data_IF_567293029364
#
_entry.id   IF_567293029364
#
_cell.length_a   1.000
_cell.length_b   1.000
_cell.length_c   1.000
_cell.angle_alpha   90.00
_cell.angle_beta   90.00
_cell.angle_gamma   90.00
#
_symmetry.space_group_name_H-M   'P 1'
#
loop_
_entity.id
_entity.type
_entity.pdbx_description
1 polymer ?
#
# COMPACT_ATOMS: atom_id res chain seq x y z
N UNK A 1 2.41 -0.61 21.71
CA UNK A 1 0.88 -0.52 21.46
C UNK A 1 0.62 0.81 22.31
N UNK A 2 1.08 2.31 21.11
CA UNK A 2 0.16 3.27 21.60
C UNK A 2 -1.29 3.57 21.31
N UNK A 3 -1.77 3.77 22.54
CA UNK A 3 -3.71 4.06 22.10
C UNK A 3 -4.03 5.53 22.75
N UNK A 4 -4.59 6.26 21.65
CA UNK A 4 -4.84 7.55 22.19
C UNK A 4 -6.30 7.73 21.70
N UNK A 5 -7.10 8.07 21.93
CA UNK A 5 -8.43 8.94 22.28
C UNK A 5 -8.16 10.52 21.73
N UNK A 6 -8.92 10.70 20.65
CA UNK A 6 -8.62 12.23 20.17
C UNK A 6 -10.39 12.65 19.91
N UNK A 7 -10.27 13.63 18.91
CA UNK A 7 -11.51 14.20 18.70
C UNK A 7 -11.24 14.91 17.36
N UNK A 8 -12.27 14.49 16.75
CA UNK A 8 -12.43 14.89 15.02
C UNK A 8 -12.22 16.70 15.12
N UNK A 9 -11.87 17.11 14.12
CA UNK A 9 -12.10 18.54 13.93
C UNK A 9 -12.06 19.40 12.40
N UNK A 10 -12.18 20.17 12.31
CA UNK A 10 -12.66 20.69 10.80
C UNK A 10 -11.07 21.39 10.34
N UNK A 11 -10.65 20.59 9.64
CA UNK A 11 -9.33 21.87 8.81
C UNK A 11 -9.58 22.28 6.87
N UNK A 12 -9.94 23.21 6.91
CA UNK A 12 -10.94 23.95 5.86
C UNK A 12 -12.21 23.32 5.13
N UNK A 13 -12.59 22.72 4.49
CA UNK A 13 -13.63 22.04 3.81
C UNK A 13 -13.65 20.57 4.57
N UNK A 14 -12.36 20.15 5.12
CA UNK A 14 -12.19 18.74 5.60
C UNK A 14 -12.63 18.58 7.26
N UNK A 15 -12.70 17.12 7.11
CA UNK A 15 -12.67 16.39 8.68
C UNK A 15 -11.43 16.12 8.40
N UNK A 16 -10.59 16.19 10.30
CA UNK A 16 -9.49 16.17 10.24
C UNK A 16 -9.54 15.09 11.60
N UNK A 17 -8.53 14.54 11.81
CA UNK A 17 -8.11 13.99 13.14
C UNK A 17 -6.62 14.75 13.50
N UNK A 18 -6.28 14.64 14.80
CA UNK A 18 -5.11 15.04 15.61
C UNK A 18 -3.91 13.65 15.57
N UNK A 19 -3.32 13.44 14.82
CA UNK A 19 -2.36 12.81 15.62
C UNK A 19 -0.62 12.34 16.73
N UNK A 20 -0.93 12.18 17.68
CA UNK A 20 0.23 13.10 18.66
C UNK A 20 1.09 11.91 18.21
N UNK A 21 3.08 12.61 19.14
CA UNK A 21 3.81 12.06 18.16
C UNK A 21 4.24 10.75 18.20
N UNK A 22 3.69 10.30 19.50
CA UNK A 22 3.60 8.30 19.43
C UNK A 22 3.02 7.41 18.29
N UNK A 23 1.84 8.33 17.79
CA UNK A 23 1.08 7.66 16.64
C UNK A 23 1.31 8.27 15.49
N UNK A 24 1.85 9.35 15.47
CA UNK A 24 2.01 10.08 13.80
C UNK A 24 3.20 9.23 13.08
N UNK A 25 2.40 9.40 11.67
CA UNK A 25 3.47 8.70 10.60
C UNK A 25 4.89 9.69 10.21
N UNK A 26 5.12 10.89 10.81
CA UNK A 26 6.13 11.35 10.06
C UNK A 26 5.48 13.04 9.07
N UNK A 27 6.71 13.47 8.47
CA UNK A 27 6.28 14.47 7.63
C UNK A 27 6.48 13.42 6.29
N UNK A 28 5.73 14.67 5.29
CA UNK A 28 5.43 13.66 3.66
C UNK A 28 5.84 12.66 3.30
N UNK A 29 4.50 11.48 4.56
CA UNK A 29 4.35 10.21 4.05
C UNK A 29 2.86 10.31 3.54
N UNK A 30 2.61 9.58 2.73
CA UNK A 30 1.22 9.23 1.89
C UNK A 30 0.63 8.33 2.36
N UNK A 31 -0.02 8.62 2.88
CA UNK A 31 -1.54 7.17 3.76
C UNK A 31 -2.54 6.71 2.65
N UNK A 32 -3.18 5.40 2.72
CA UNK A 32 -4.15 4.83 2.40
C UNK A 32 -4.87 4.96 3.70
N UNK A 33 -6.18 5.55 3.22
CA UNK A 33 -7.16 5.19 3.90
C UNK A 33 -8.81 3.78 3.37
N UNK A 34 -8.39 3.55 4.29
CA UNK A 34 -10.07 2.18 4.14
C UNK A 34 -11.13 2.00 5.23
N UNK A 35 -12.21 2.43 5.01
CA UNK A 35 -13.46 2.28 5.74
C UNK A 35 -14.30 1.36 5.69
N UNK A 36 -14.23 0.43 6.81
CA UNK A 36 -14.91 -0.73 6.74
C UNK A 36 -15.89 -0.75 8.04
N UNK A 37 -17.18 -0.11 7.70
CA UNK A 37 -18.34 0.17 8.70
C UNK A 37 -17.70 1.59 9.17
N UNK A 38 -17.49 1.23 10.68
CA UNK A 38 -17.43 2.31 12.24
C UNK A 38 -15.72 1.75 12.25
N UNK A 39 -14.99 1.63 11.24
CA UNK A 39 -13.96 1.34 11.55
C UNK A 39 -13.06 1.86 10.23
N UNK A 40 -11.79 3.07 10.40
CA UNK A 40 -11.41 3.59 9.82
C UNK A 40 -9.88 2.88 10.00
N UNK A 41 -9.39 2.42 8.97
CA UNK A 41 -7.86 1.74 8.97
C UNK A 41 -7.28 2.97 8.11
N UNK A 42 -5.99 3.54 8.71
CA UNK A 42 -4.88 4.41 7.86
C UNK A 42 -3.22 3.38 8.17
N UNK A 43 -3.25 3.53 7.06
CA UNK A 43 -1.43 3.33 6.70
C UNK A 43 -1.07 3.50 5.56
N UNK A 44 0.43 3.84 5.45
CA UNK A 44 1.54 4.42 4.36
C UNK A 44 1.14 3.72 2.89
N UNK A 45 0.86 4.37 2.17
CA UNK A 45 0.23 4.10 0.56
C UNK A 45 1.54 3.41 0.24
N UNK A 46 3.05 3.67 0.09
CA UNK A 46 3.99 3.27 -0.57
C UNK A 46 4.56 2.48 0.52
N UNK A 47 4.55 1.23 -0.28
CA UNK A 47 5.58 -0.08 0.46
C UNK A 47 6.59 -0.09 -0.17
N UNK A 48 7.93 -0.35 0.48
CA UNK A 48 9.01 0.26 -0.26
C UNK A 48 9.84 -0.86 -0.69
N UNK A 49 10.37 -0.76 -1.94
CA UNK A 49 10.88 -2.02 -2.78
C UNK A 49 11.13 -3.11 -1.54
N UNK A 50 11.91 -2.88 -0.85
CA UNK A 50 12.10 -3.77 0.48
C UNK A 50 11.08 -4.48 1.33
N UNK A 51 9.93 -3.62 1.79
CA UNK A 51 8.53 -4.60 2.28
C UNK A 51 7.87 -5.06 1.23
N UNK A 52 8.12 -4.67 0.08
CA UNK A 52 7.12 -5.50 -1.22
C UNK A 52 8.27 -6.91 -1.70
N UNK A 53 9.51 -6.81 -1.47
CA UNK A 53 10.36 -8.41 -1.18
C UNK A 53 9.55 -8.98 -0.19
N UNK A 54 9.65 -8.73 1.04
CA UNK A 54 9.79 -9.04 2.24
C UNK A 54 8.28 -9.56 2.07
N UNK A 55 7.08 -9.02 1.51
CA UNK A 55 5.95 -9.50 1.35
C UNK A 55 5.65 -10.62 0.24
N UNK A 56 6.35 -10.52 -0.82
CA UNK A 56 6.70 -11.92 -1.72
C UNK A 56 7.66 -13.08 -0.86
N UNK A 57 8.52 -12.94 -0.09
CA UNK A 57 9.11 -13.49 0.33
C UNK A 57 8.29 -14.87 1.02
N UNK A 58 6.90 -14.05 1.83
CA UNK A 58 6.15 -14.21 3.03
C UNK A 58 5.03 -15.37 2.26
N UNK A 59 5.02 -15.26 0.56
CA UNK A 59 4.39 -16.29 0.31
C UNK A 59 5.23 -17.34 -0.42
N UNK A 60 4.10 -18.37 -0.62
CA UNK A 60 4.78 -20.23 -1.13
C UNK A 60 5.45 -19.46 -2.60
N UNK A 61 6.80 -20.20 -2.44
CA UNK A 61 7.44 -20.13 -3.80
C UNK A 61 6.80 -21.01 -5.03
N UNK A 62 6.61 -20.73 -5.86
CA UNK A 62 6.30 -21.47 -7.10
C UNK A 62 7.57 -22.47 -7.07
N UNK A 63 7.03 -23.97 -7.43
CA UNK A 63 8.07 -24.97 -8.08
C UNK A 63 8.89 -24.80 -8.61
N UNK A 64 8.99 -24.05 -9.78
CA UNK A 64 10.02 -23.68 -10.54
C UNK A 64 10.00 -21.88 -11.53
N UNK A 65 10.81 -21.31 -11.55
CA UNK A 65 11.34 -20.15 -12.58
C UNK A 65 10.78 -20.57 -13.69
N UNK A 66 9.70 -19.55 -14.58
CA UNK A 66 9.23 -19.67 -15.63
C UNK A 66 10.10 -19.61 -16.46
N UNK A 67 10.96 -20.13 -17.62
CA UNK A 67 11.41 -19.84 -18.72
C UNK A 67 10.70 -18.76 -19.80
N UNK A 68 10.67 -17.68 -19.99
CA UNK A 68 10.46 -16.44 -20.95
C UNK A 68 10.45 -17.24 -21.81
N UNK A 69 9.04 -17.37 -23.05
CA UNK A 69 9.13 -17.53 -24.94
C UNK A 69 9.73 -16.42 -25.09
N UNK A 70 10.88 -16.70 -26.10
CA UNK A 70 11.55 -15.76 -26.48
C UNK A 70 11.11 -16.38 -28.55
N UNK A 71 10.48 -16.83 -28.63
CA UNK A 71 9.98 -17.05 -29.86
C UNK A 71 9.10 -15.84 -30.82
N UNK A 72 9.30 -15.54 -31.50
CA UNK A 72 9.30 -14.16 -32.26
C UNK A 72 7.45 -14.60 -32.71
N UNK A 73 6.78 -13.42 -33.19
CA UNK A 73 5.45 -13.50 -33.49
C UNK A 73 5.91 -13.27 -34.77
N UNK A 74 4.92 -14.65 -35.32
CA UNK A 74 4.73 -15.01 -37.02
C UNK A 74 4.83 -13.96 -37.39
N UNK A 75 5.15 -13.78 -38.64
CA UNK A 75 4.55 -12.70 -39.99
C UNK A 75 3.91 -13.13 -40.54
N UNK A 76 2.31 -12.43 -41.07
CA UNK A 76 1.11 -12.41 -41.52
C UNK A 76 1.30 -12.15 -42.66
N UNK A 77 1.41 -13.12 -43.57
CA UNK A 77 1.10 -12.82 -45.14
C UNK A 77 -0.06 -12.15 -45.31
N UNK A 78 -0.47 -10.67 -46.28
CA UNK A 78 -1.24 -10.17 -46.63
C UNK A 78 -2.21 -9.07 -45.62
N UNK A 79 -1.01 -8.32 -45.05
CA UNK A 79 -1.79 -7.41 -44.13
C UNK A 79 -0.76 -6.25 -44.44
#
# INVERSE_FOLDING_TARGET
MAVVTTRTFKSGNSEAVRLPRDVAFGPDVELTLVRSGDVLTIYPARTSVSDLLGRLAALPRPASVEVRDEEPLPERPGL
#
